data_IF_864773237652
#
_entry.id   IF_864773237652
#
_cell.length_a   1.000
_cell.length_b   1.000
_cell.length_c   1.000
_cell.angle_alpha   90.00
_cell.angle_beta   90.00
_cell.angle_gamma   90.00
#
_symmetry.space_group_name_H-M   'P 1'
#
loop_
_entity.id
_entity.type
_entity.pdbx_description
1 polymer ?
#
# COMPACT_ATOMS: atom_id res chain seq x y z
N UNK A 1 -35.81 19.69 -14.50
CA UNK A 1 -34.20 19.01 -14.90
C UNK A 1 -34.24 18.37 -16.31
N UNK A 2 -32.92 19.57 -16.89
CA UNK A 2 -32.76 19.36 -18.38
C UNK A 2 -31.46 18.00 -18.71
N UNK A 3 -31.77 17.80 -19.89
CA UNK A 3 -30.52 16.57 -20.28
C UNK A 3 -29.38 17.07 -20.23
N UNK A 4 -28.63 18.04 -20.08
CA UNK A 4 -27.50 18.40 -19.83
C UNK A 4 -27.58 18.57 -18.24
N UNK A 5 -28.43 18.79 -17.49
CA UNK A 5 -28.47 18.81 -15.61
C UNK A 5 -28.49 17.10 -15.66
N UNK A 6 -28.72 16.59 -16.27
CA UNK A 6 -28.75 15.26 -15.88
C UNK A 6 -27.67 14.58 -16.62
N UNK A 7 -26.79 15.19 -17.83
CA UNK A 7 -25.40 14.28 -18.02
C UNK A 7 -24.59 14.80 -16.59
N UNK A 8 -24.41 16.45 -16.78
CA UNK A 8 -23.49 16.74 -15.13
C UNK A 8 -23.67 15.85 -14.19
N UNK A 9 -25.20 15.44 -13.76
CA UNK A 9 -24.95 15.02 -12.26
C UNK A 9 -24.35 13.58 -12.56
N UNK A 10 -24.91 12.96 -13.55
CA UNK A 10 -23.88 11.48 -13.93
C UNK A 10 -22.84 11.62 -13.70
N UNK A 11 -22.20 12.28 -14.75
CA UNK A 11 -20.62 12.54 -14.79
C UNK A 11 -19.94 12.49 -13.06
N UNK A 12 -20.79 13.59 -12.51
CA UNK A 12 -20.22 14.09 -11.09
C UNK A 12 -20.44 12.60 -10.01
N UNK A 13 -21.22 11.82 -10.34
CA UNK A 13 -21.68 10.36 -9.93
C UNK A 13 -20.61 9.19 -9.84
N UNK A 14 -20.32 9.20 -11.46
CA UNK A 14 -19.64 8.78 -12.00
C UNK A 14 -17.89 9.03 -11.43
N UNK A 15 -17.44 10.17 -11.26
CA UNK A 15 -16.30 10.60 -10.86
C UNK A 15 -16.27 10.51 -9.27
N UNK A 16 -17.43 10.35 -8.28
CA UNK A 16 -17.17 9.82 -7.03
C UNK A 16 -17.23 8.45 -6.73
N UNK A 17 -17.63 7.64 -7.56
CA UNK A 17 -17.72 5.95 -7.49
C UNK A 17 -15.93 5.51 -7.93
N UNK A 18 -15.53 6.71 -8.80
CA UNK A 18 -14.19 6.05 -9.31
C UNK A 18 -13.48 6.19 -7.71
N UNK A 19 -13.49 7.79 -7.21
CA UNK A 19 -12.68 8.19 -6.25
C UNK A 19 -13.29 6.99 -5.08
N UNK A 20 -14.06 6.66 -4.57
CA UNK A 20 -13.90 5.60 -3.64
C UNK A 20 -13.72 4.37 -3.86
N UNK A 21 -13.86 3.70 -5.45
CA UNK A 21 -13.00 2.30 -5.50
C UNK A 21 -12.07 2.69 -5.38
N UNK A 22 -11.28 3.79 -5.64
CA UNK A 22 -9.45 3.66 -5.53
C UNK A 22 -9.10 3.84 -3.82
N UNK A 23 -9.84 4.57 -3.02
CA UNK A 23 -10.11 4.55 -1.33
C UNK A 23 -10.23 2.83 -1.08
N UNK A 24 -11.13 2.53 -1.52
CA UNK A 24 -11.45 1.17 -1.02
C UNK A 24 -10.40 0.21 -1.70
N UNK A 25 -9.78 0.43 -2.82
CA UNK A 25 -8.52 -0.28 -3.21
C UNK A 25 -6.94 -0.22 -2.34
N UNK A 26 -7.07 0.77 -1.98
CA UNK A 26 -6.15 1.24 -1.06
C UNK A 26 -6.34 0.86 0.40
N UNK A 27 -7.40 0.97 0.92
CA UNK A 27 -7.72 0.60 2.27
C UNK A 27 -8.33 -0.79 2.22
N UNK A 28 -7.59 -2.08 1.28
CA UNK A 28 -8.02 -3.53 1.07
C UNK A 28 -7.34 -3.82 2.05
N UNK A 29 -7.03 -4.95 2.33
CA UNK A 29 -6.10 -5.45 3.43
C UNK A 29 -5.35 -6.54 2.22
N UNK A 30 -4.02 -6.98 2.76
CA UNK A 30 -3.56 -7.33 1.76
C UNK A 30 -3.14 -8.96 1.65
N UNK A 31 -3.52 -9.47 0.89
CA UNK A 31 -3.69 -11.05 0.75
C UNK A 31 -2.55 -12.39 0.20
N UNK A 32 -1.60 -11.23 -0.31
CA UNK A 32 -0.16 -12.14 -1.39
C UNK A 32 1.06 -11.39 -0.76
N UNK A 33 1.75 -11.75 -0.95
CA UNK A 33 3.31 -11.06 -1.44
C UNK A 33 2.97 -10.61 -2.83
N UNK A 34 2.63 -11.24 -3.77
CA UNK A 34 2.71 -10.60 -5.43
C UNK A 34 1.56 -8.83 -5.49
N UNK A 35 0.66 -9.51 -4.00
CA UNK A 35 0.00 -8.04 -4.10
C UNK A 35 0.18 -6.79 -3.49
N UNK A 36 1.38 -6.95 -2.30
CA UNK A 36 2.09 -6.02 -2.06
C UNK A 36 3.29 -5.88 -3.10
N UNK A 37 3.86 -6.57 -3.11
CA UNK A 37 4.96 -6.41 -4.49
C UNK A 37 4.16 -5.23 -5.50
N UNK A 38 3.41 -5.99 -5.49
CA UNK A 38 2.82 -4.50 -7.31
C UNK A 38 2.40 -3.09 -6.59
N UNK A 39 2.20 -3.11 -5.59
CA UNK A 39 1.81 -1.83 -4.62
C UNK A 39 3.14 -1.18 -4.43
N UNK A 40 3.98 -1.63 -4.58
CA UNK A 40 5.36 -0.95 -3.96
C UNK A 40 6.17 -0.44 -5.25
N UNK A 41 6.46 0.75 -5.37
CA UNK A 41 7.24 0.79 -6.84
C UNK A 41 8.47 0.02 -6.53
N UNK A 42 9.02 0.09 -8.03
CA UNK A 42 9.94 -0.78 -8.61
C UNK A 42 11.53 -0.76 -8.16
N UNK A 43 11.38 1.02 -8.16
CA UNK A 43 13.23 1.78 -7.80
C UNK A 43 12.93 0.70 -5.56
N UNK A 44 11.54 1.00 -4.94
CA UNK A 44 12.18 0.49 -3.97
C UNK A 44 12.32 -1.09 -3.76
N UNK A 45 11.29 -1.85 -4.49
CA UNK A 45 11.35 -3.75 -4.70
C UNK A 45 12.68 -4.13 -4.48
N UNK A 46 13.71 -3.53 -5.38
CA UNK A 46 15.18 -4.05 -5.43
C UNK A 46 16.18 -3.93 -4.10
N UNK A 47 15.44 -3.08 -3.29
CA UNK A 47 16.28 -2.88 -2.24
C UNK A 47 15.58 -3.80 -0.96
N UNK A 48 14.85 -4.49 -1.36
CA UNK A 48 13.47 -5.37 -0.06
C UNK A 48 13.56 -6.64 -0.83
N UNK A 49 13.57 -7.57 0.87
CA UNK A 49 13.25 -9.31 0.33
C UNK A 49 11.79 -9.27 1.05
N UNK A 50 10.41 -10.06 0.72
CA UNK A 50 9.64 -9.70 1.08
C UNK A 50 9.61 -11.83 1.50
N UNK A 51 9.03 -11.61 2.79
CA UNK A 51 8.41 -13.02 3.24
C UNK A 51 7.25 -13.27 3.99
N UNK A 52 6.57 -13.99 4.27
CA UNK A 52 5.08 -13.93 4.72
C UNK A 52 4.95 -15.67 5.98
N UNK A 53 4.37 -15.08 6.75
CA UNK A 53 3.65 -16.27 7.86
C UNK A 53 2.03 -15.92 7.85
N UNK A 54 1.61 -16.94 8.80
CA UNK A 54 0.13 -16.90 9.01
C UNK A 54 -0.61 -15.87 9.05
N UNK A 55 0.40 -14.70 9.90
CA UNK A 55 -0.55 -13.39 10.18
C UNK A 55 -0.16 -12.31 9.59
N UNK A 56 1.48 -12.26 8.92
CA UNK A 56 1.94 -11.07 8.34
C UNK A 56 2.66 -11.30 7.10
N UNK A 57 3.19 -10.40 6.32
CA UNK A 57 4.20 -9.94 5.37
C UNK A 57 5.12 -8.93 5.62
N UNK A 58 6.05 -9.82 5.61
CA UNK A 58 7.49 -9.01 6.48
C UNK A 58 8.39 -8.48 5.01
N UNK A 59 8.70 -6.85 5.11
CA UNK A 59 9.60 -6.74 4.34
C UNK A 59 11.00 -6.13 4.90
N UNK A 60 12.06 -6.54 4.31
CA UNK A 60 13.13 -6.46 4.78
C UNK A 60 13.97 -6.01 3.75
N UNK A 61 14.52 -4.75 4.66
CA UNK A 61 15.73 -4.02 3.89
C UNK A 61 17.16 -4.61 3.39
N UNK A 62 17.74 -5.28 2.58
CA UNK A 62 19.21 -5.57 2.49
C UNK A 62 20.20 -4.52 2.27
N UNK A 63 20.25 -3.46 2.75
CA UNK A 63 20.84 -2.36 3.28
C UNK A 63 20.46 -1.54 3.88
N UNK A 64 21.09 -0.62 4.19
CA UNK A 64 21.03 0.54 5.18
C UNK A 64 19.98 1.61 4.41
N UNK A 65 18.84 1.83 4.27
CA UNK A 65 18.22 3.14 3.62
C UNK A 65 18.62 4.19 4.35
N UNK A 66 18.89 5.59 3.15
CA UNK A 66 18.21 6.68 3.41
C UNK A 66 17.42 7.27 4.14
N UNK A 67 17.33 8.35 4.48
CA UNK A 67 16.11 8.41 5.51
C UNK A 67 15.20 9.12 4.76
N UNK A 68 15.49 9.59 3.10
CA UNK A 68 14.34 9.88 2.45
C UNK A 68 13.64 8.40 1.92
N UNK A 69 14.53 7.79 1.22
CA UNK A 69 13.84 6.31 0.85
C UNK A 69 12.89 5.23 1.91
N UNK A 70 13.16 5.49 3.24
CA UNK A 70 12.93 4.96 4.70
C UNK A 70 11.52 6.01 5.12
N UNK A 71 11.61 7.06 5.08
CA UNK A 71 10.46 7.89 5.15
C UNK A 71 9.53 7.16 3.93
N UNK A 72 9.38 7.18 2.81
CA UNK A 72 8.50 6.86 1.66
C UNK A 72 8.29 5.67 1.93
N UNK A 73 9.19 4.51 2.12
CA UNK A 73 8.64 2.87 2.65
C UNK A 73 7.60 3.14 3.93
N UNK A 74 8.17 3.87 4.83
CA UNK A 74 7.21 3.57 5.88
C UNK A 74 5.71 4.50 5.74
N UNK A 75 5.72 5.46 5.09
CA UNK A 75 4.47 5.86 5.32
C UNK A 75 3.55 4.78 4.31
N UNK A 76 4.70 4.12 2.85
CA UNK A 76 3.76 3.44 1.68
C UNK A 76 3.34 2.17 2.79
N UNK A 77 4.19 1.54 3.43
CA UNK A 77 3.77 0.59 4.49
C UNK A 77 2.30 0.76 5.71
N UNK A 78 2.33 1.90 5.98
CA UNK A 78 1.22 2.42 7.10
C UNK A 78 0.00 2.34 6.42
N UNK A 79 0.16 2.79 4.47
CA UNK A 79 -0.93 3.01 4.13
C UNK A 79 -1.37 1.87 3.71
N UNK A 80 -1.43 0.49 3.82
CA UNK A 80 -1.27 -0.85 4.22
C UNK A 80 -1.41 -1.01 5.84
N UNK A 81 -1.96 -0.21 6.47
CA UNK A 81 -1.90 -0.74 7.97
C UNK A 81 -0.97 -1.48 8.44
N UNK A 82 0.43 -1.54 8.08
CA UNK A 82 1.14 -2.22 8.62
C UNK A 82 2.53 -1.23 9.27
N UNK A 83 3.66 -1.62 9.96
CA UNK A 83 4.65 -0.74 10.63
C UNK A 83 5.79 -0.53 10.86
N UNK A 84 6.98 -0.06 11.17
CA UNK A 84 7.94 -0.58 11.21
C UNK A 84 8.66 -1.19 12.46
N UNK A 85 9.38 -2.09 12.76
CA UNK A 85 9.62 -2.82 13.87
C UNK A 85 11.02 -2.52 13.75
N UNK A 86 11.71 -1.80 15.50
CA UNK A 86 13.01 -1.45 15.12
C UNK A 86 13.50 -2.35 16.58
N UNK A 87 14.92 -3.57 15.80
CA UNK A 87 15.15 -4.59 16.38
C UNK A 87 16.58 -5.17 16.31
N UNK A 88 17.67 -3.18 15.52
CA UNK A 88 18.90 -3.39 15.23
C UNK A 88 18.65 -4.21 14.15
N UNK A 89 19.82 -5.19 14.04
CA UNK A 89 19.81 -6.23 12.67
C UNK A 89 18.73 -6.70 12.26
N UNK A 90 17.68 -7.11 12.92
CA UNK A 90 16.45 -7.89 12.58
C UNK A 90 15.31 -6.65 12.76
N UNK A 91 15.68 -5.72 12.25
CA UNK A 91 14.59 -4.27 11.87
C UNK A 91 14.23 -4.88 10.76
N UNK A 92 12.65 -4.37 10.50
CA UNK A 92 12.16 -5.11 9.23
C UNK A 92 10.75 -3.91 9.16
N UNK A 93 9.85 -3.83 8.50
CA UNK A 93 8.68 -3.64 8.45
C UNK A 93 7.72 -4.69 8.07
N UNK A 94 6.40 -4.84 8.66
CA UNK A 94 5.64 -5.66 8.77
C UNK A 94 4.13 -5.04 8.43
N UNK A 95 3.44 -5.99 7.26
CA UNK A 95 2.13 -5.59 6.81
C UNK A 95 1.12 -6.92 7.43
N UNK A 96 0.21 -6.63 8.03
CA UNK A 96 -0.70 -7.53 8.36
C UNK A 96 -1.46 -7.97 7.26
N UNK A 97 -1.56 -9.85 7.36
CA UNK A 97 -2.60 -9.90 6.54
C UNK A 97 -4.07 -10.09 6.63
N UNK A 98 -4.38 -9.90 5.75
CA UNK A 98 -6.15 -9.51 5.22
C UNK A 98 -6.54 -11.12 5.29
N UNK A 99 -7.69 -11.19 6.07
CA UNK A 99 -8.25 -12.98 6.02
C UNK A 99 -9.25 -12.45 4.54
#
# INVERSE_FOLDING_TARGET
MNEEETRALLDFCLSLRNSLDNLISRLAPIKSIAELQAKIPSELKDLLTFEEDSRFFYVKPHQILGSETFARLLDLIKSFSGEYISAGKASHFRVPRGA
#
